data_IF_575605509334
#
_entry.id   IF_575605509334
#
_cell.length_a   1.000
_cell.length_b   1.000
_cell.length_c   1.000
_cell.angle_alpha   90.00
_cell.angle_beta   90.00
_cell.angle_gamma   90.00
#
_symmetry.space_group_name_H-M   'P 1'
#
loop_
_entity.id
_entity.type
_entity.pdbx_description
1 polymer ?
#
# COMPACT_ATOMS: atom_id res chain seq x y z
N UNK A 1 19.38 -9.12 -0.90
CA UNK A 1 17.68 -9.22 -2.43
C UNK A 1 17.85 -10.49 -2.58
N UNK A 2 16.43 -11.19 -3.13
CA UNK A 2 16.31 -12.66 -3.85
C UNK A 2 15.65 -12.74 -4.99
N UNK A 3 15.67 -13.38 -5.82
CA UNK A 3 15.43 -13.87 -7.28
C UNK A 3 14.67 -14.97 -7.03
N UNK A 4 13.97 -14.95 -8.47
CA UNK A 4 13.16 -16.01 -8.73
C UNK A 4 13.01 -16.42 -10.35
N UNK A 5 12.99 -17.17 -10.90
CA UNK A 5 13.41 -16.83 -12.09
C UNK A 5 11.72 -18.17 -12.62
N UNK A 6 11.59 -17.85 -14.06
CA UNK A 6 10.40 -18.30 -14.13
C UNK A 6 10.54 -18.82 -15.87
N UNK A 7 9.76 -19.52 -16.24
CA UNK A 7 9.69 -20.14 -17.62
C UNK A 7 8.52 -19.88 -18.36
N UNK A 8 8.48 -19.95 -19.44
CA UNK A 8 6.92 -20.31 -20.42
C UNK A 8 6.73 -21.52 -19.93
N UNK A 9 5.65 -22.01 -20.30
CA UNK A 9 5.20 -23.65 -19.78
C UNK A 9 5.13 -24.01 -21.33
N UNK A 10 4.80 -23.07 -22.60
CA UNK A 10 4.15 -23.65 -23.69
C UNK A 10 5.60 -23.45 -24.88
N UNK A 11 6.09 -24.49 -24.77
CA UNK A 11 6.96 -24.58 -25.39
C UNK A 11 6.59 -25.48 -26.54
N UNK A 12 5.30 -25.91 -26.56
CA UNK A 12 4.81 -27.26 -27.44
C UNK A 12 4.00 -26.52 -28.38
N UNK A 13 3.29 -25.10 -28.15
CA UNK A 13 2.22 -25.00 -28.65
C UNK A 13 2.25 -23.20 -29.77
N UNK A 14 3.63 -22.65 -29.28
CA UNK A 14 4.53 -21.69 -29.93
C UNK A 14 6.11 -21.07 -29.83
N UNK A 15 6.98 -22.72 -29.58
CA UNK A 15 7.72 -21.97 -29.23
C UNK A 15 8.37 -21.34 -28.57
N UNK A 16 8.02 -20.57 -28.00
CA UNK A 16 7.97 -19.30 -26.67
C UNK A 16 8.80 -20.07 -25.75
N UNK A 17 10.07 -19.40 -25.49
CA UNK A 17 11.67 -20.14 -25.13
C UNK A 17 11.44 -18.96 -24.20
N UNK A 18 10.14 -18.02 -23.97
CA UNK A 18 10.64 -16.92 -23.01
C UNK A 18 10.67 -17.14 -21.25
N UNK A 19 12.33 -16.41 -20.68
CA UNK A 19 12.52 -16.69 -19.34
C UNK A 19 12.21 -15.13 -18.59
N UNK A 20 11.98 -15.25 -17.47
CA UNK A 20 11.66 -14.30 -16.54
C UNK A 20 12.42 -14.00 -15.29
N UNK A 21 13.28 -13.52 -14.77
CA UNK A 21 13.52 -13.09 -13.88
C UNK A 21 12.72 -12.36 -12.91
N UNK A 22 12.38 -12.59 -11.78
CA UNK A 22 11.66 -11.90 -10.41
C UNK A 22 12.30 -11.62 -9.44
N UNK A 23 12.25 -10.42 -9.20
CA UNK A 23 12.94 -9.79 -7.66
C UNK A 23 11.79 -10.14 -6.31
N UNK A 24 12.43 -10.34 -5.80
CA UNK A 24 11.62 -10.66 -4.58
C UNK A 24 12.09 -9.68 -3.29
N UNK A 25 10.56 -9.02 -2.68
CA UNK A 25 10.85 -7.59 -1.64
C UNK A 25 10.28 -8.20 -0.50
N UNK A 26 10.31 -7.67 0.48
CA UNK A 26 10.25 -8.51 1.59
C UNK A 26 8.61 -8.17 1.89
N UNK A 27 8.20 -6.92 0.80
CA UNK A 27 6.68 -6.47 1.33
C UNK A 27 5.80 -5.80 2.61
N UNK A 28 6.97 -5.74 3.20
CA UNK A 28 6.52 -5.27 4.96
C UNK A 28 6.56 -3.73 4.25
N UNK A 29 5.31 -3.49 5.34
CA UNK A 29 4.96 -1.93 5.04
C UNK A 29 5.65 -1.04 5.63
N UNK A 30 6.75 -0.76 6.27
CA UNK A 30 7.63 -0.52 7.11
C UNK A 30 8.58 -0.43 6.63
N UNK A 31 9.27 -1.32 5.44
CA UNK A 31 10.51 -1.43 5.01
C UNK A 31 10.77 -0.18 4.55
N UNK A 32 12.34 0.76 4.92
CA UNK A 32 12.65 1.79 3.91
C UNK A 32 12.57 2.36 2.45
N UNK A 33 12.49 1.03 1.95
CA UNK A 33 12.64 0.61 0.37
C UNK A 33 11.02 0.18 -0.27
N UNK A 34 10.91 -0.79 0.26
CA UNK A 34 8.82 -1.36 0.12
C UNK A 34 7.80 -0.63 0.25
N UNK A 35 7.74 -0.20 1.91
CA UNK A 35 6.86 1.02 2.30
C UNK A 35 6.84 2.63 1.49
N UNK A 36 8.14 2.82 0.89
CA UNK A 36 8.57 4.28 0.21
C UNK A 36 6.62 4.28 -0.49
N UNK A 37 6.39 5.64 -0.62
CA UNK A 37 5.43 6.27 -1.73
C UNK A 37 5.91 5.64 -3.09
N UNK A 38 5.11 4.83 -4.14
CA UNK A 38 5.29 4.37 -5.61
C UNK A 38 6.41 3.58 -5.56
N UNK A 39 6.75 3.16 -4.15
CA UNK A 39 8.01 1.88 -4.93
C UNK A 39 7.73 0.84 -5.71
N UNK A 40 8.43 -0.14 -5.94
CA UNK A 40 8.41 -1.35 -7.04
C UNK A 40 6.76 -1.90 -6.37
N UNK A 41 7.24 -2.50 -4.86
CA UNK A 41 5.36 -3.35 -4.33
C UNK A 41 4.41 -2.20 -4.31
N UNK A 42 4.60 -1.23 -4.01
CA UNK A 42 3.38 -0.27 -4.36
C UNK A 42 2.52 -0.99 -6.07
N UNK A 43 3.65 -0.23 -6.72
CA UNK A 43 3.46 -0.42 -7.55
C UNK A 43 2.67 -2.17 -8.56
N UNK A 44 3.45 -3.10 -8.08
CA UNK A 44 2.94 -4.13 -8.36
C UNK A 44 1.74 -4.70 -7.59
N UNK A 45 1.20 -3.69 -6.08
CA UNK A 45 0.10 -3.79 -5.40
C UNK A 45 -1.46 -3.18 -6.74
N UNK A 46 -1.05 -1.80 -6.74
CA UNK A 46 -1.92 -1.28 -7.85
C UNK A 46 -2.13 -1.78 -9.05
N UNK A 47 -1.24 -2.39 -9.48
CA UNK A 47 -1.39 -3.20 -10.84
C UNK A 47 -2.37 -4.69 -11.07
N UNK A 48 -2.15 -4.98 -9.93
CA UNK A 48 -3.25 -5.90 -9.34
C UNK A 48 -4.63 -5.92 -9.50
N UNK A 49 -4.55 -4.82 -8.78
CA UNK A 49 -6.44 -4.28 -8.24
C UNK A 49 -6.21 -3.03 -9.78
N UNK A 50 -5.94 -2.56 -10.56
CA UNK A 50 -6.55 -1.72 -11.98
C UNK A 50 -6.99 -2.39 -12.85
N UNK A 51 -7.15 -3.91 -12.93
CA UNK A 51 -7.99 -4.77 -13.56
C UNK A 51 -9.44 -4.64 -13.18
N UNK A 52 -9.67 -4.57 -11.97
CA UNK A 52 -10.70 -4.83 -11.33
C UNK A 52 -11.49 -3.20 -11.22
N UNK A 53 -10.84 -2.68 -10.97
CA UNK A 53 -10.69 -0.73 -11.13
C UNK A 53 -11.60 -0.50 -12.18
N UNK A 54 -10.67 -1.19 -13.21
CA UNK A 54 -11.38 -0.95 -14.79
C UNK A 54 -12.97 -1.35 -15.20
N UNK A 55 -12.56 -2.15 -14.63
CA UNK A 55 -14.64 -2.86 -14.22
C UNK A 55 -15.95 -1.87 -13.81
N UNK A 56 -15.29 -0.96 -13.03
CA UNK A 56 -16.27 -0.20 -12.38
C UNK A 56 -16.61 0.90 -12.82
N UNK A 57 -17.94 1.61 -13.20
CA UNK A 57 -18.04 2.49 -13.54
C UNK A 57 -18.28 3.90 -12.87
N UNK A 58 -18.09 3.89 -11.71
CA UNK A 58 -18.43 4.27 -10.69
C UNK A 58 -17.87 4.25 -9.30
N UNK A 59 -16.76 4.83 -8.67
CA UNK A 59 -16.22 3.77 -7.97
C UNK A 59 -16.75 4.36 -6.61
N UNK A 60 -17.40 3.96 -5.52
CA UNK A 60 -18.07 4.23 -4.25
C UNK A 60 -17.02 3.92 -3.24
N UNK A 61 -16.94 4.46 -1.92
CA UNK A 61 -15.47 4.12 -0.91
C UNK A 61 -16.28 4.56 0.26
N UNK A 62 -15.72 3.43 0.81
CA UNK A 62 -16.69 3.81 2.05
C UNK A 62 -15.46 3.66 3.31
N UNK A 63 -14.85 4.25 4.16
CA UNK A 63 -14.39 4.43 4.77
C UNK A 63 -14.55 4.33 6.76
N UNK A 64 -14.35 3.47 7.15
CA UNK A 64 -15.18 2.76 8.59
C UNK A 64 -13.92 3.07 9.11
N UNK A 65 -14.21 4.11 10.26
CA UNK A 65 -13.38 4.47 11.83
C UNK A 65 -14.05 4.71 12.31
N UNK A 66 -13.19 3.40 13.30
CA UNK A 66 -13.48 3.18 14.75
C UNK A 66 -13.26 4.00 15.97
N UNK A 67 -13.92 4.63 16.69
CA UNK A 67 -13.46 5.20 17.51
C UNK A 67 -12.17 5.14 18.48
N UNK A 68 -11.55 5.93 19.14
CA UNK A 68 -10.18 5.87 19.79
C UNK A 68 -10.63 4.58 20.87
N UNK A 69 -11.16 4.45 21.75
CA UNK A 69 -11.54 3.29 23.10
C UNK A 69 -12.03 1.83 21.83
N UNK A 70 -12.20 1.91 20.97
CA UNK A 70 -12.41 0.41 20.32
C UNK A 70 -10.85 0.06 19.51
N UNK A 71 -9.99 1.11 18.97
CA UNK A 71 -8.54 0.97 18.38
C UNK A 71 -7.88 0.33 19.76
N UNK A 72 -7.87 0.54 20.66
CA UNK A 72 -6.91 -0.17 22.01
C UNK A 72 -7.14 -1.05 22.96
N UNK A 73 -8.43 -1.60 22.58
CA UNK A 73 -9.02 -2.80 23.18
C UNK A 73 -8.03 -4.44 22.71
N UNK A 74 -7.29 -4.94 23.17
CA UNK A 74 -6.42 -6.57 23.26
C UNK A 74 -7.44 -7.22 22.92
N UNK A 75 -7.41 -7.63 21.26
CA UNK A 75 -8.37 -8.12 20.53
C UNK A 75 -9.18 -7.71 19.37
N UNK A 76 -9.53 -5.96 19.36
CA UNK A 76 -10.02 -5.84 18.12
C UNK A 76 -9.02 -5.04 17.28
N UNK A 77 -9.08 -5.05 16.13
CA UNK A 77 -7.93 -4.51 14.96
C UNK A 77 -6.19 -4.59 15.41
N UNK A 78 -5.73 -5.13 16.30
CA UNK A 78 -4.49 -5.75 17.08
C UNK A 78 -3.55 -6.74 16.83
N UNK A 79 -4.27 -7.64 15.89
CA UNK A 79 -4.33 -8.66 15.49
C UNK A 79 -4.59 -9.67 14.16
N UNK A 80 -3.49 -10.16 13.81
CA UNK A 80 -3.61 -10.82 12.30
C UNK A 80 -5.05 -11.07 12.35
N UNK A 81 -5.75 -12.14 13.35
CA UNK A 81 -6.59 -12.72 14.00
C UNK A 81 -7.76 -11.93 13.51
N UNK A 82 -7.37 -11.01 14.78
CA UNK A 82 -8.58 -9.90 15.10
C UNK A 82 -9.26 -9.53 13.93
N UNK A 83 -7.98 -8.61 12.77
CA UNK A 83 -8.17 -8.10 11.50
C UNK A 83 -9.05 -8.81 10.44
N UNK A 84 -8.93 -10.16 10.45
CA UNK A 84 -9.13 -11.17 9.65
C UNK A 84 -10.84 -11.43 10.10
N UNK A 85 -11.11 -11.28 11.37
CA UNK A 85 -12.22 -11.34 11.64
C UNK A 85 -13.38 -10.22 11.63
N UNK A 86 -12.60 -9.11 11.65
CA UNK A 86 -13.08 -8.03 11.63
C UNK A 86 -13.81 -7.43 9.76
N UNK A 87 -12.23 -7.95 9.30
CA UNK A 87 -12.93 -8.43 7.25
C UNK A 87 -14.09 -9.15 6.90
N UNK A 88 -13.69 -10.24 7.86
CA UNK A 88 -15.62 -11.55 7.29
C UNK A 88 -16.53 -11.01 7.72
N UNK A 89 -16.82 -9.99 8.33
CA UNK A 89 -17.86 -9.30 9.24
C UNK A 89 -18.16 -7.93 8.10
N UNK A 90 -17.66 -7.23 8.04
CA UNK A 90 -17.29 -6.49 7.16
C UNK A 90 -17.92 -6.99 5.59
N UNK A 91 -16.45 -7.90 5.19
CA UNK A 91 -17.40 -8.55 4.00
C UNK A 91 -18.85 -9.07 3.75
N UNK A 92 -19.21 -9.67 4.82
CA UNK A 92 -20.33 -10.44 5.40
C UNK A 92 -21.63 -9.75 5.33
N UNK A 93 -21.19 -8.07 5.68
CA UNK A 93 -22.42 -7.56 5.97
C UNK A 93 -22.33 -6.66 3.88
N UNK A 94 -21.45 -5.99 3.46
CA UNK A 94 -21.65 -5.66 2.40
C UNK A 94 -21.76 -6.15 0.77
N UNK A 95 -21.05 -7.77 1.18
CA UNK A 95 -21.69 -8.83 -0.02
C UNK A 95 -22.19 -9.49 0.10
N UNK A 96 -22.87 -9.97 1.10
CA UNK A 96 -23.70 -10.89 2.16
C UNK A 96 -23.14 -12.51 1.99
N UNK A 97 -24.01 -13.01 2.98
CA UNK A 97 -23.46 -14.25 3.26
C UNK A 97 -22.97 -15.41 2.22
N UNK A 98 -21.51 -16.28 2.33
CA UNK A 98 -21.35 -17.05 1.32
C UNK A 98 -21.93 -18.53 1.18
N UNK A 99 -22.82 -18.74 0.13
CA UNK A 99 -23.50 -20.14 -0.14
C UNK A 99 -22.58 -20.88 -0.94
N UNK A 100 -21.63 -21.16 -0.61
CA UNK A 100 -20.37 -22.29 -1.29
C UNK A 100 -19.68 -21.68 -2.73
N UNK A 101 -20.98 -22.80 -4.07
CA UNK A 101 -20.57 -22.37 -5.03
C UNK A 101 -21.50 -21.44 -5.80
N UNK A 102 -22.60 -21.08 -5.38
CA UNK A 102 -23.87 -19.99 -5.51
C UNK A 102 -23.42 -18.70 -5.41
N UNK A 103 -21.86 -18.39 -4.63
CA UNK A 103 -21.95 -16.88 -4.82
C UNK A 103 -22.41 -16.33 -3.05
N UNK A 104 -22.71 -15.06 -2.86
CA UNK A 104 -22.84 -15.07 -1.85
C UNK A 104 -24.54 -14.26 -2.42
N UNK A 105 -25.27 -14.03 -0.98
CA UNK A 105 -26.64 -13.28 -1.18
C UNK A 105 -26.90 -12.69 0.26
N UNK A 106 -27.71 -11.03 -0.10
CA UNK A 106 -28.51 -10.66 0.72
C UNK A 106 -27.01 -9.38 1.19
N UNK A 107 -26.08 -9.40 0.67
CA UNK A 107 -25.70 -8.26 0.70
C UNK A 107 -25.72 -6.99 -0.33
N UNK A 108 -24.97 -5.72 0.24
CA UNK A 108 -25.73 -4.49 -0.30
C UNK A 108 -24.90 -4.20 -1.73
N UNK A 109 -23.67 -4.88 -1.84
CA UNK A 109 -23.13 -4.61 -3.15
C UNK A 109 -23.07 -5.74 -3.74
N UNK A 110 -22.31 -6.25 -5.10
CA UNK A 110 -22.49 -7.47 -5.98
C UNK A 110 -20.73 -7.77 -6.18
N UNK A 111 -19.86 -6.67 -5.60
CA UNK A 111 -18.49 -6.38 -5.83
C UNK A 111 -18.11 -5.63 -5.30
N UNK A 112 -16.52 -5.87 -5.16
CA UNK A 112 -16.16 -4.54 -4.40
C UNK A 112 -14.52 -5.54 -3.75
N UNK A 113 -14.14 -4.74 -3.19
CA UNK A 113 -12.59 -4.91 -2.35
C UNK A 113 -12.64 -3.86 -0.89
N UNK A 114 -11.28 -4.66 0.12
CA UNK A 114 -11.10 -3.72 1.24
C UNK A 114 -9.49 -3.72 1.06
N UNK A 115 -9.48 -3.08 1.92
CA UNK A 115 -7.66 -2.85 2.26
C UNK A 115 -8.46 -2.42 3.92
N UNK A 116 -7.18 -2.24 4.89
CA UNK A 116 -6.65 -1.56 5.77
C UNK A 116 -5.78 -0.95 5.52
N UNK A 117 -5.74 0.31 6.40
CA UNK A 117 -5.00 1.30 6.73
C UNK A 117 -4.75 1.25 8.38
N UNK A 118 -3.40 1.97 8.60
CA UNK A 118 -2.80 1.75 9.53
C UNK A 118 -2.44 3.23 10.75
N UNK A 119 -1.84 3.79 9.67
CA UNK A 119 -2.06 5.57 10.91
C UNK A 119 -2.57 6.50 9.26
N UNK A 120 -3.01 7.78 9.69
CA UNK A 120 -3.02 8.53 8.88
C UNK A 120 -1.80 9.13 8.60
N UNK A 121 -1.52 9.72 7.40
CA UNK A 121 -0.76 10.79 6.77
C UNK A 121 -0.71 11.98 7.77
N UNK A 122 0.44 12.30 7.77
CA UNK A 122 0.59 13.68 8.41
C UNK A 122 0.29 14.93 7.30
N UNK A 123 -1.10 15.05 7.67
CA UNK A 123 -1.69 15.98 6.95
C UNK A 123 -1.66 17.43 7.88
N UNK A 124 -0.68 18.19 7.58
CA UNK A 124 -0.60 19.62 7.79
C UNK A 124 -1.80 20.75 7.29
N UNK A 125 -2.45 21.60 7.96
CA UNK A 125 -2.78 22.37 7.03
C UNK A 125 -2.33 23.52 6.42
N UNK A 126 -2.28 23.86 5.64
CA UNK A 126 -2.17 25.20 4.73
C UNK A 126 -2.93 26.40 4.23
N UNK A 127 -3.51 27.63 4.98
CA UNK A 127 -4.38 27.95 4.41
C UNK A 127 -5.76 27.81 4.33
N UNK A 128 -5.91 27.13 5.24
CA UNK A 128 -7.16 25.93 5.28
C UNK A 128 -7.29 24.60 4.44
N UNK A 129 -6.20 24.29 3.62
CA UNK A 129 -6.00 23.53 2.87
C UNK A 129 -5.58 22.27 3.27
N UNK A 130 -5.95 20.80 2.81
CA UNK A 130 -5.03 19.72 3.56
C UNK A 130 -3.98 19.78 2.97
N UNK A 131 -2.80 19.79 3.41
CA UNK A 131 -1.73 19.29 2.43
C UNK A 131 -0.47 18.19 3.05
N UNK A 132 -0.15 16.93 2.19
CA UNK A 132 0.31 15.98 2.51
C UNK A 132 1.59 16.47 3.25
N UNK A 133 2.28 16.77 3.80
CA UNK A 133 3.36 17.03 4.33
C UNK A 133 4.48 16.04 3.50
N UNK A 134 4.48 14.81 2.91
CA UNK A 134 5.41 14.18 2.38
C UNK A 134 5.79 14.93 0.61
N UNK A 135 4.43 15.95 0.52
CA UNK A 135 4.97 16.86 -0.71
C UNK A 135 5.43 17.86 -0.61
N UNK A 136 5.94 18.53 0.69
CA UNK A 136 6.20 19.98 1.39
C UNK A 136 7.95 19.89 1.17
N UNK A 137 8.61 18.19 1.33
CA UNK A 137 9.37 17.69 1.63
C UNK A 137 10.84 18.43 0.61
N UNK A 138 10.62 18.92 -0.35
CA UNK A 138 11.51 19.90 -0.95
C UNK A 138 11.78 21.04 -0.96
N UNK A 139 11.25 22.24 -1.04
CA UNK A 139 11.62 23.73 -0.59
C UNK A 139 11.49 23.85 0.69
N UNK A 140 11.56 23.17 2.09
CA UNK A 140 11.80 23.46 3.38
C UNK A 140 12.79 22.82 3.80
N UNK A 141 13.61 22.07 3.31
CA UNK A 141 14.58 21.44 4.15
C UNK A 141 15.92 22.04 4.32
N UNK A 142 16.02 22.67 3.71
CA UNK A 142 17.16 23.86 4.26
C UNK A 142 16.95 24.43 5.68
N UNK A 143 15.54 25.20 5.52
CA UNK A 143 15.24 25.97 6.57
C UNK A 143 15.05 24.86 7.85
N UNK A 144 14.40 23.74 7.85
CA UNK A 144 14.26 22.90 8.40
C UNK A 144 15.76 22.77 9.41
N UNK A 145 17.26 22.48 8.22
CA UNK A 145 18.61 21.93 8.65
C UNK A 145 18.77 22.96 9.73
N UNK A 146 18.88 24.36 9.90
CA UNK A 146 18.94 25.76 10.59
C UNK A 146 18.59 25.62 11.79
N UNK A 147 17.16 25.46 11.41
CA UNK A 147 16.45 25.33 13.05
C UNK A 147 17.14 24.07 13.56
N UNK A 148 17.36 22.66 13.36
CA UNK A 148 18.01 21.50 13.84
C UNK A 148 19.31 22.17 14.45
N UNK A 149 20.54 22.63 13.89
CA UNK A 149 21.40 23.27 13.89
C UNK A 149 21.36 23.83 15.71
N UNK A 150 20.51 24.66 15.38
CA UNK A 150 20.14 25.44 16.83
C UNK A 150 19.76 24.46 17.86
N UNK A 151 18.49 23.61 17.80
CA UNK A 151 18.36 22.64 18.82
C UNK A 151 19.60 21.84 19.42
N UNK A 152 20.55 21.26 18.03
CA UNK A 152 21.79 20.65 19.30
C UNK A 152 22.53 21.15 19.36
N UNK A 153 22.70 22.42 19.75
CA UNK A 153 23.81 23.59 20.18
C UNK A 153 23.35 24.01 21.39
N UNK A 154 21.99 23.70 21.71
CA UNK A 154 20.79 23.86 23.12
C UNK A 154 21.35 22.50 24.02
N UNK A 155 21.82 22.18 23.50
CA UNK A 155 22.15 20.64 24.68
C UNK A 155 21.19 19.43 24.55
N UNK A 156 20.03 19.67 23.44
CA UNK A 156 18.77 18.58 23.42
C UNK A 156 19.10 17.14 23.28
N UNK A 157 19.81 16.49 24.59
CA UNK A 157 19.36 14.84 24.52
C UNK A 157 17.90 14.57 24.42
N UNK A 158 18.27 13.94 23.34
CA UNK A 158 16.74 12.93 22.73
C UNK A 158 16.67 13.14 21.71
N UNK A 159 16.88 14.62 20.87
CA UNK A 159 16.03 14.71 19.40
C UNK A 159 16.91 13.59 18.49
N UNK A 160 15.73 12.66 18.19
CA UNK A 160 16.22 11.54 17.17
C UNK A 160 16.05 12.16 15.93
N UNK A 161 17.25 12.76 14.84
CA UNK A 161 16.60 12.97 13.92
C UNK A 161 16.71 11.46 12.64
N UNK A 162 15.82 11.52 12.28
CA UNK A 162 15.79 10.37 10.74
C UNK A 162 16.33 11.57 9.61
N UNK A 163 17.84 11.54 8.92
CA UNK A 163 17.66 12.35 8.11
C UNK A 163 17.29 11.87 6.35
N UNK A 164 16.54 10.32 6.62
CA UNK A 164 15.89 9.57 5.18
C UNK A 164 14.45 10.31 4.97
N UNK A 165 13.90 10.68 6.21
CA UNK A 165 12.52 11.06 6.20
C UNK A 165 11.99 12.69 6.12
N UNK A 166 13.03 13.28 6.89
CA UNK A 166 12.71 15.46 7.32
C UNK A 166 11.64 14.48 8.54
N UNK A 167 11.90 13.80 9.46
CA UNK A 167 10.71 13.77 10.49
C UNK A 167 11.88 14.07 11.69
N UNK A 168 11.40 14.67 12.82
CA UNK A 168 11.81 14.84 14.32
C UNK A 168 11.11 13.69 14.98
N UNK A 169 11.94 12.65 16.00
CA UNK A 169 11.28 11.77 16.51
C UNK A 169 11.57 12.62 17.96
N UNK A 170 10.81 12.44 19.26
CA UNK A 170 11.29 13.20 20.42
C UNK A 170 10.74 11.90 21.20
N UNK A 171 11.14 11.14 21.82
CA UNK A 171 11.47 10.43 22.86
C UNK A 171 10.78 10.77 24.09
N UNK A 172 9.79 11.52 24.18
CA UNK A 172 8.77 12.02 25.30
C UNK A 172 9.76 12.48 26.86
N UNK A 173 9.92 13.60 26.96
CA UNK A 173 9.98 14.38 28.17
C UNK A 173 8.89 14.94 28.79
N UNK A 174 7.95 14.32 29.56
CA UNK A 174 6.84 15.01 30.38
C UNK A 174 7.40 16.58 30.88
N UNK A 175 6.91 17.34 30.27
CA UNK A 175 7.45 18.66 31.57
C UNK A 175 7.22 20.06 30.65
N UNK A 176 7.40 21.04 31.61
CA UNK A 176 7.34 22.48 30.58
C UNK A 176 7.78 23.01 29.93
N UNK A 177 9.41 21.89 29.43
CA UNK A 177 9.79 21.84 28.56
C UNK A 177 9.37 21.52 27.07
N UNK A 178 8.78 20.79 26.88
CA UNK A 178 7.45 20.21 25.83
C UNK A 178 6.61 21.54 25.28
N UNK A 179 6.05 22.15 26.17
CA UNK A 179 5.74 23.73 26.15
C UNK A 179 6.13 24.44 24.28
N UNK A 180 7.34 24.52 25.57
CA UNK A 180 7.97 25.51 25.11
C UNK A 180 8.72 25.20 23.74
N UNK A 181 9.45 23.74 23.67
CA UNK A 181 9.44 23.68 22.16
C UNK A 181 8.27 23.55 20.84
N UNK A 182 7.36 23.00 21.58
CA UNK A 182 6.11 22.45 20.55
C UNK A 182 5.63 24.42 20.10
N UNK A 183 5.67 25.24 21.34
CA UNK A 183 5.52 26.71 20.49
C UNK A 183 6.62 27.08 19.85
N UNK A 184 8.20 26.51 19.85
CA UNK A 184 9.04 27.05 18.87
C UNK A 184 8.77 26.54 17.28
N UNK A 185 8.63 25.32 17.49
CA UNK A 185 7.97 24.70 16.32
C UNK A 185 7.07 25.54 15.56
N UNK A 186 5.49 25.73 16.02
CA UNK A 186 4.44 26.33 15.50
C UNK A 186 4.93 27.51 15.23
N UNK A 187 5.55 28.41 16.10
CA UNK A 187 6.32 29.43 15.26
C UNK A 187 6.76 29.67 14.17
N UNK A 188 8.12 29.00 14.30
CA UNK A 188 8.64 28.44 12.96
C UNK A 188 7.93 28.14 12.35
N UNK A 189 6.93 27.51 12.03
CA UNK A 189 5.77 27.04 10.99
C UNK A 189 4.79 28.33 10.71
N UNK A 190 4.32 28.90 11.79
CA UNK A 190 3.83 30.16 11.56
C UNK A 190 4.46 31.43 10.44
N UNK A 191 5.82 32.06 10.65
CA UNK A 191 7.06 31.87 10.03
C UNK A 191 6.57 31.78 8.50
N UNK A 192 6.90 30.38 8.45
CA UNK A 192 6.63 30.08 7.10
C UNK A 192 5.46 29.55 6.15
N UNK A 193 4.32 30.63 7.10
CA UNK A 193 2.76 30.22 6.68
C UNK A 193 2.32 28.89 6.75
N UNK A 194 2.77 28.00 7.50
CA UNK A 194 2.53 26.64 7.38
C UNK A 194 1.77 26.91 8.65
N UNK A 195 0.04 26.07 9.10
CA UNK A 195 -0.91 26.15 9.61
C UNK A 195 -0.27 24.64 10.88
N UNK A 196 0.48 24.42 11.35
CA UNK A 196 0.27 23.16 12.30
C UNK A 196 -0.14 23.29 13.20
N UNK A 197 -1.15 22.57 13.31
CA UNK A 197 -2.35 22.20 14.26
C UNK A 197 -1.34 21.43 15.39
N UNK A 198 -1.75 21.86 16.70
CA UNK A 198 -1.46 21.02 18.36
C UNK A 198 -1.15 19.67 17.56
N UNK A 199 0.11 19.02 17.75
CA UNK A 199 0.65 17.73 17.73
C UNK A 199 -0.12 17.05 16.72
N UNK A 200 0.48 16.30 15.60
CA UNK A 200 0.11 15.75 14.22
C UNK A 200 0.95 14.13 15.35
N UNK A 201 0.78 14.31 16.43
CA UNK A 201 0.97 12.45 16.74
C UNK A 201 0.39 11.58 15.78
N UNK A 202 1.32 10.66 15.48
CA UNK A 202 1.16 9.55 14.45
C UNK A 202 0.44 8.50 15.64
N UNK A 203 -0.79 8.76 15.07
CA UNK A 203 -1.76 8.35 16.06
C UNK A 203 -2.57 6.88 15.13
N UNK A 204 -2.14 5.45 16.04
CA UNK A 204 -2.74 5.24 15.87
C UNK A 204 -4.25 4.58 15.68
N UNK A 205 -4.90 4.55 14.24
CA UNK A 205 -6.01 4.76 13.41
C UNK A 205 -6.45 3.55 12.58
N UNK A 206 -6.61 1.77 12.78
CA UNK A 206 -6.62 0.87 11.75
C UNK A 206 -8.13 1.20 11.51
N UNK A 207 -8.21 1.56 10.24
CA UNK A 207 -9.22 2.06 9.17
C UNK A 207 -9.53 0.98 8.00
N UNK A 208 -10.49 0.53 7.72
CA UNK A 208 -10.83 -0.78 6.43
C UNK A 208 -11.28 0.92 5.49
N UNK A 209 -10.88 1.08 4.61
CA UNK A 209 -11.21 1.34 3.46
C UNK A 209 -11.56 0.18 2.21
N UNK A 210 -12.98 0.43 1.93
CA UNK A 210 -13.56 -0.06 1.07
C UNK A 210 -14.10 0.54 -0.49
N UNK A 211 -13.80 -0.54 -1.57
CA UNK A 211 -14.46 -0.07 -2.64
C UNK A 211 -15.19 -1.18 -3.11
N UNK A 212 -16.60 0.06 -3.72
CA UNK A 212 -17.88 -1.02 -4.52
C UNK A 212 -18.04 -0.39 -5.94
N UNK A 213 -18.60 -1.54 -6.18
CA UNK A 213 -18.98 -0.81 -7.90
C UNK A 213 -20.41 -0.14 -7.86
N UNK A 214 -20.10 1.26 -7.25
CA UNK A 214 -21.70 1.97 -7.06
C UNK A 214 -21.01 3.55 -7.28
N UNK A 215 -22.34 4.24 -7.71
CA UNK A 215 -22.16 5.32 -7.93
C UNK A 215 -22.82 6.10 -6.17
N UNK A 216 -23.87 7.31 -6.51
CA UNK A 216 -24.64 7.83 -5.41
C UNK A 216 -25.38 6.76 -4.50
N UNK A 217 -25.57 7.11 -3.23
CA UNK A 217 -26.58 6.11 -2.39
C UNK A 217 -27.45 7.23 -1.85
N UNK A 218 -28.60 6.70 -1.95
CA UNK A 218 -29.75 7.74 -1.05
C UNK A 218 -29.28 7.34 0.08
N UNK A 219 -29.61 8.23 1.33
CA UNK A 219 -29.38 8.68 2.62
C UNK A 219 -30.06 7.38 2.86
N UNK A 220 -31.16 7.01 2.44
CA UNK A 220 -31.59 5.72 3.54
C UNK A 220 -31.05 4.31 3.43
N UNK A 221 -30.46 4.37 2.29
CA UNK A 221 -29.40 2.66 2.00
C UNK A 221 -28.46 3.30 2.71
N UNK A 222 -27.51 4.29 2.99
CA UNK A 222 -26.35 5.13 3.60
C UNK A 222 -26.95 4.41 5.07
N UNK A 223 -27.72 4.74 5.26
CA UNK A 223 -28.11 4.75 6.71
C UNK A 223 -28.26 3.00 7.10
N UNK A 224 -28.84 2.67 6.30
CA UNK A 224 -28.95 0.85 6.44
C UNK A 224 -27.51 0.31 6.63
N UNK A 225 -26.69 0.64 5.70
CA UNK A 225 -25.49 -0.06 6.05
C UNK A 225 -24.39 0.46 7.00
N UNK A 226 -24.49 1.48 7.62
CA UNK A 226 -24.31 2.42 8.69
C UNK A 226 -24.71 1.12 10.01
N UNK A 227 -25.68 1.02 10.13
CA UNK A 227 -26.53 0.40 11.27
C UNK A 227 -26.10 -1.14 11.11
N UNK A 228 -26.14 -1.74 10.06
CA UNK A 228 -25.48 -3.10 10.07
C UNK A 228 -24.15 -3.39 9.89
N UNK A 229 -23.15 -2.65 9.77
CA UNK A 229 -22.01 -2.47 9.96
C UNK A 229 -21.65 -2.50 11.50
N UNK A 230 -22.20 -1.27 11.82
CA UNK A 230 -22.21 -1.02 13.50
C UNK A 230 -22.87 -2.30 14.07
N UNK A 231 -24.04 -3.01 14.05
CA UNK A 231 -24.18 -3.99 14.63
C UNK A 231 -23.28 -5.62 14.24
N UNK A 232 -22.82 -5.60 13.20
CA UNK A 232 -22.10 -6.89 12.83
C UNK A 232 -20.57 -6.53 13.67
N UNK A 233 -20.23 -5.33 13.58
CA UNK A 233 -18.98 -4.89 14.59
C UNK A 233 -19.03 -4.51 15.71
N UNK A 234 -20.26 -4.65 16.53
CA UNK A 234 -20.35 -4.46 18.14
C UNK A 234 -19.75 -3.09 18.01
N UNK A 235 -20.15 -2.11 17.06
CA UNK A 235 -19.47 -0.61 17.53
C UNK A 235 -20.74 0.30 17.34
N UNK A 236 -21.46 0.46 17.96
CA UNK A 236 -22.69 1.18 17.73
C UNK A 236 -22.28 2.66 17.23
N UNK A 237 -21.15 3.36 17.91
CA UNK A 237 -20.71 4.22 16.85
C UNK A 237 -19.63 4.32 16.05
N UNK A 238 -19.85 3.38 15.42
CA UNK A 238 -18.75 3.47 14.50
C UNK A 238 -19.32 4.46 12.98
N UNK A 239 -18.15 4.93 12.84
CA UNK A 239 -18.11 6.06 11.92
C UNK A 239 -17.83 5.68 10.74
N UNK A 240 -18.87 5.44 9.36
CA UNK A 240 -18.58 5.13 7.88
C UNK A 240 -18.78 6.15 7.57
N UNK A 241 -17.56 6.74 6.48
CA UNK A 241 -17.56 7.97 5.69
C UNK A 241 -18.61 7.21 4.05
N UNK A 242 -19.09 7.25 3.43
CA UNK A 242 -19.31 7.10 2.19
C UNK A 242 -18.97 8.68 1.09
N UNK A 243 -18.19 8.10 -0.06
CA UNK A 243 -18.03 9.22 -1.35
C UNK A 243 -18.17 8.41 -2.30
N UNK A 244 -18.05 8.61 -3.83
CA UNK A 244 -18.10 8.33 -4.91
C UNK A 244 -17.46 9.04 -5.88
N UNK A 245 -16.64 8.29 -6.93
CA UNK A 245 -15.57 9.21 -7.83
C UNK A 245 -16.15 8.60 -9.13
N UNK A 246 -16.33 9.54 -10.04
CA UNK A 246 -16.88 9.41 -11.30
C UNK A 246 -16.16 9.52 -12.30
N UNK A 247 -15.12 10.03 -12.39
CA UNK A 247 -13.80 10.28 -13.64
C UNK A 247 -12.79 9.12 -13.35
N UNK A 248 -12.19 8.96 -14.65
CA UNK A 248 -10.72 8.17 -14.58
C UNK A 248 -9.75 8.24 -13.52
N UNK A 249 -9.40 9.86 -13.64
CA UNK A 249 -8.44 9.93 -12.70
C UNK A 249 -8.76 10.03 -11.51
N UNK A 250 -9.94 10.46 -11.22
CA UNK A 250 -10.32 10.19 -9.39
C UNK A 250 -10.12 8.74 -9.34
N UNK A 251 -10.65 8.06 -9.62
CA UNK A 251 -10.73 6.40 -9.43
C UNK A 251 -9.52 6.15 -9.24
N UNK A 252 -8.16 6.49 -10.53
CA UNK A 252 -6.92 5.89 -10.31
C UNK A 252 -6.61 6.49 -9.00
N UNK A 253 -6.49 8.04 -9.28
CA UNK A 253 -5.88 8.72 -7.89
C UNK A 253 -6.32 7.85 -6.22
N UNK A 254 -7.65 7.44 -6.16
CA UNK A 254 -8.13 6.93 -4.94
C UNK A 254 -7.53 5.14 -5.05
N UNK A 255 -7.76 4.71 -6.01
CA UNK A 255 -6.74 3.17 -5.94
C UNK A 255 -5.44 3.82 -5.68
N UNK A 256 -4.62 4.23 -5.92
CA UNK A 256 -2.93 4.84 -5.98
C UNK A 256 -2.84 4.82 -4.01
N UNK A 257 -3.54 5.91 -3.48
CA UNK A 257 -3.96 5.89 -2.16
C UNK A 257 -4.41 4.65 -1.37
N UNK A 258 -4.97 4.01 -1.52
CA UNK A 258 -5.81 2.68 -1.15
C UNK A 258 -4.52 1.32 -1.27
N UNK A 259 -3.39 1.57 -2.39
CA UNK A 259 -2.70 0.17 -2.50
C UNK A 259 -1.09 0.99 -1.73
N UNK A 260 -1.00 2.14 -1.14
CA UNK A 260 -0.07 2.65 -0.56
C UNK A 260 0.30 2.12 0.98
N UNK A 261 1.32 1.69 1.24
CA UNK A 261 1.97 1.44 2.99
C UNK A 261 1.68 2.38 3.70
N UNK A 262 0.71 2.33 4.85
CA UNK A 262 0.17 3.49 5.87
C UNK A 262 0.83 2.94 7.27
N UNK A 263 1.94 2.27 7.22
CA UNK A 263 2.79 1.58 8.82
C UNK A 263 4.04 1.55 8.02
N UNK A 264 4.90 2.95 8.25
CA UNK A 264 5.65 3.07 7.59
C UNK A 264 7.25 3.36 8.48
N UNK A 265 6.94 2.36 9.57
CA UNK A 265 8.43 2.95 10.64
C UNK A 265 7.77 1.42 11.37
N UNK A 266 9.09 0.69 11.86
CA UNK A 266 8.16 -0.60 12.57
C UNK A 266 8.29 0.32 14.24
N UNK A 267 9.20 1.35 14.80
CA UNK A 267 9.20 1.84 16.06
C UNK A 267 8.00 2.75 16.31
N UNK A 268 6.75 3.01 14.99
CA UNK A 268 5.85 3.18 15.59
C UNK A 268 4.84 2.56 16.82
N UNK A 269 5.06 1.16 16.59
CA UNK A 269 4.74 -0.04 16.90
C UNK A 269 4.67 -1.74 16.78
N UNK A 270 5.98 -2.15 17.34
CA UNK A 270 6.42 -3.24 17.32
C UNK A 270 6.13 -4.24 16.68
N UNK A 271 4.94 -4.84 18.05
CA UNK A 271 4.13 -5.82 17.95
C UNK A 271 3.37 -6.01 16.83
N UNK A 272 2.56 -4.64 16.29
CA UNK A 272 1.73 -4.60 15.36
C UNK A 272 2.29 -5.00 13.81
N UNK A 273 3.66 -4.42 13.60
CA UNK A 273 4.56 -4.76 12.59
C UNK A 273 4.40 -6.17 12.54
N UNK A 274 4.61 -7.09 13.56
CA UNK A 274 4.77 -8.55 13.56
C UNK A 274 3.44 -9.08 12.82
N UNK A 275 2.57 -8.65 14.30
CA UNK A 275 1.13 -8.92 13.26
C UNK A 275 0.63 -8.80 11.90
N UNK A 276 1.17 -7.81 10.98
CA UNK A 276 0.42 -7.31 9.90
C UNK A 276 1.63 -7.82 8.97
N UNK A 277 2.97 -8.61 9.06
CA UNK A 277 3.90 -9.09 8.66
C UNK A 277 2.79 -10.06 8.13
N UNK A 278 2.93 -10.31 6.53
CA UNK A 278 2.71 -11.38 5.21
C UNK A 278 0.93 -11.48 6.00
N UNK A 279 0.47 -10.60 6.50
CA UNK A 279 -1.15 -10.28 6.81
C UNK A 279 -1.47 -10.08 5.28
N UNK A 280 -2.33 -10.73 4.29
CA UNK A 280 -3.13 -10.35 3.09
C UNK A 280 -4.50 -9.38 3.43
N UNK A 281 -3.63 -8.10 3.35
CA UNK A 281 -4.54 -7.18 3.62
C UNK A 281 -5.37 -6.62 2.52
N UNK A 282 -5.10 -7.12 1.56
CA UNK A 282 -6.26 -6.61 0.49
C UNK A 282 -7.08 -7.96 0.76
N UNK A 283 -8.35 -7.81 0.48
CA UNK A 283 -10.17 -8.81 0.40
C UNK A 283 -10.65 -8.38 -0.46
N UNK A 284 -10.86 -9.13 -1.81
CA UNK A 284 -12.08 -8.72 -2.52
C UNK A 284 -13.37 -9.74 -2.71
N UNK A 285 -14.14 -9.41 -3.21
CA UNK A 285 -15.44 -10.52 -3.54
C UNK A 285 -15.86 -9.84 -4.65
N UNK A 286 -17.08 -11.08 -5.12
CA UNK A 286 -17.71 -10.88 -6.49
C UNK A 286 -16.69 -11.73 -7.63
N UNK A 287 -17.58 -11.35 -8.72
CA UNK A 287 -17.01 -11.88 -9.69
C UNK A 287 -16.24 -10.74 -10.85
N UNK A 288 -15.22 -10.89 -11.17
CA UNK A 288 -14.35 -9.40 -11.47
C UNK A 288 -13.69 -10.22 -13.36
N UNK A 289 -14.57 -10.48 -14.04
CA UNK A 289 -14.31 -11.15 -15.36
C UNK A 289 -15.09 -10.21 -16.47
N UNK A 290 -15.71 -9.27 -16.28
CA UNK A 290 -16.33 -8.35 -16.84
C UNK A 290 -14.98 -7.79 -17.76
N UNK A 291 -15.62 -7.12 -19.20
CA UNK A 291 -14.38 -6.38 -19.60
C UNK A 291 -14.23 -5.17 -18.89
N UNK A 292 -13.02 -4.28 -19.21
CA UNK A 292 -13.17 -2.83 -18.87
C UNK A 292 -14.13 -1.79 -19.13
N UNK A 293 -14.41 -1.12 -18.43
CA UNK A 293 -15.72 -0.54 -19.11
C UNK A 293 -15.47 1.13 -18.91
N UNK A 294 -13.99 1.55 -18.55
CA UNK A 294 -13.06 2.73 -19.68
C UNK A 294 -11.72 1.72 -20.14
N UNK A 295 -11.24 3.35 -20.31
CA UNK A 295 -9.23 3.11 -20.52
C UNK A 295 -8.64 4.21 -20.51
N UNK A 296 -7.70 4.08 -19.90
CA UNK A 296 -6.98 5.42 -19.78
C UNK A 296 -5.53 5.20 -20.51
N UNK A 297 -5.14 6.29 -21.56
CA UNK A 297 -3.74 6.31 -21.68
C UNK A 297 -2.83 6.16 -20.52
N UNK A 298 -1.49 5.48 -20.86
CA UNK A 298 -0.54 5.46 -19.79
C UNK A 298 -0.43 4.37 -18.90
N UNK A 299 -2.09 3.51 -18.73
CA UNK A 299 -2.24 2.23 -18.52
C UNK A 299 -1.41 0.87 -18.16
N UNK A 300 -0.85 1.11 -19.86
CA UNK A 300 -0.74 0.03 -20.56
C UNK A 300 0.59 -1.00 -19.76
N UNK A 301 2.00 -0.20 -19.23
CA UNK A 301 3.09 -0.52 -18.34
C UNK A 301 2.07 -1.14 -17.05
N UNK A 302 1.25 -0.53 -16.58
CA UNK A 302 0.77 -1.17 -15.17
C UNK A 302 -0.28 -2.15 -15.10
N UNK A 303 -0.51 -2.65 -16.81
CA UNK A 303 -0.89 -4.11 -17.10
C UNK A 303 -0.32 -5.22 -17.59
N UNK A 304 0.64 -4.74 -17.54
CA UNK A 304 1.86 -5.32 -17.99
C UNK A 304 2.85 -5.69 -17.12
N UNK A 305 2.64 -5.49 -15.92
CA UNK A 305 2.93 -5.41 -14.32
C UNK A 305 1.88 -6.79 -13.86
N UNK A 306 0.54 -6.64 -14.36
CA UNK A 306 -0.35 -7.01 -14.12
C UNK A 306 -0.58 -8.70 -14.50
N UNK A 307 -0.04 -8.55 -16.03
CA UNK A 307 0.36 -9.92 -16.67
C UNK A 307 1.41 -11.20 -15.31
N UNK A 308 2.66 -9.96 -15.53
CA UNK A 308 3.47 -10.96 -14.91
C UNK A 308 3.11 -11.49 -12.74
N UNK A 309 2.47 -10.19 -11.98
CA UNK A 309 1.97 -10.95 -11.72
C UNK A 309 0.92 -12.18 -11.45
N UNK A 310 0.32 -12.35 -12.42
CA UNK A 310 -0.71 -13.22 -12.23
C UNK A 310 -0.11 -14.68 -12.91
N UNK A 311 1.12 -14.56 -13.22
CA UNK A 311 2.33 -15.39 -13.78
C UNK A 311 1.83 -15.82 -14.91
N UNK A 312 1.89 -14.84 -15.97
CA UNK A 312 1.41 -14.81 -17.27
C UNK A 312 3.01 -14.36 -18.05
N UNK A 313 2.80 -14.96 -19.31
CA UNK A 313 4.11 -15.05 -20.24
C UNK A 313 4.16 -13.33 -21.15
N UNK A 314 5.16 -12.79 -20.65
CA UNK A 314 4.81 -10.95 -21.69
C UNK A 314 4.66 -11.43 -23.07
N UNK A 315 5.45 -12.37 -23.43
CA UNK A 315 5.15 -12.08 -25.21
C UNK A 315 3.90 -13.72 -25.54
N UNK A 316 3.84 -14.48 -25.03
CA UNK A 316 2.55 -15.14 -25.63
C UNK A 316 1.44 -15.71 -24.67
N UNK A 317 1.30 -14.49 -23.10
CA UNK A 317 0.20 -15.00 -22.45
C UNK A 317 0.01 -16.58 -21.92
N UNK A 318 0.76 -17.40 -22.32
CA UNK A 318 0.88 -18.39 -21.97
C UNK A 318 1.33 -18.24 -20.11
N UNK A 319 0.77 -19.77 -19.04
CA UNK A 319 1.47 -19.84 -18.23
C UNK A 319 3.02 -19.92 -17.62
N UNK A 320 3.35 -19.01 -16.51
CA UNK A 320 4.59 -19.09 -16.45
C UNK A 320 4.98 -19.99 -15.09
N UNK A 321 5.91 -20.61 -14.93
CA UNK A 321 6.20 -21.63 -14.07
C UNK A 321 7.23 -20.81 -13.39
N UNK A 322 6.94 -20.69 -12.32
CA UNK A 322 7.87 -20.49 -11.45
C UNK A 322 8.88 -21.04 -10.75
N UNK A 323 10.48 -20.88 -10.61
CA UNK A 323 11.38 -22.14 -9.86
C UNK A 323 10.60 -22.05 -8.17
N UNK A 324 10.96 -22.88 -7.54
CA UNK A 324 10.74 -22.83 -6.11
C UNK A 324 11.87 -22.64 -5.37
N UNK A 325 12.84 -22.70 -5.82
CA UNK A 325 14.38 -21.79 -5.22
C UNK A 325 14.57 -20.53 -5.20
N UNK A 326 14.59 -19.58 -4.48
CA UNK A 326 14.89 -18.23 -4.60
C UNK A 326 16.19 -18.35 -4.60
N UNK A 327 17.15 -17.34 -5.90
CA UNK A 327 18.13 -17.42 -6.07
C UNK A 327 18.88 -15.84 -5.70
N UNK A 328 20.24 -15.79 -4.95
CA UNK A 328 21.00 -14.73 -4.93
C UNK A 328 20.70 -13.64 -5.89
N UNK A 329 20.16 -11.94 -5.49
CA UNK A 329 20.27 -11.24 -6.77
C UNK A 329 21.73 -11.23 -7.23
N UNK A 330 22.56 -11.37 -6.61
CA UNK A 330 24.02 -11.59 -7.49
C UNK A 330 23.59 -11.98 -9.15
N UNK A 331 23.19 -13.13 -9.58
CA UNK A 331 22.64 -13.52 -10.36
C UNK A 331 22.00 -12.80 -11.39
N UNK A 332 21.27 -11.68 -10.70
CA UNK A 332 20.57 -11.24 -11.95
C UNK A 332 21.50 -9.92 -12.28
N UNK A 333 22.62 -9.42 -11.79
CA UNK A 333 23.82 -8.40 -11.89
C UNK A 333 24.60 -9.64 -12.55
N UNK A 334 25.08 -10.38 -12.53
CA UNK A 334 25.98 -11.09 -13.65
C UNK A 334 24.96 -10.92 -14.99
N UNK A 335 23.67 -11.69 -14.91
CA UNK A 335 23.02 -11.61 -16.12
C UNK A 335 22.94 -10.10 -16.99
N UNK A 336 22.89 -8.92 -16.10
CA UNK A 336 22.79 -7.55 -16.73
C UNK A 336 24.32 -7.28 -17.13
N UNK A 337 25.83 -7.42 -16.72
CA UNK A 337 26.84 -7.38 -16.94
C UNK A 337 27.15 -7.81 -18.33
N UNK A 338 26.18 -9.04 -18.52
CA UNK A 338 26.67 -9.89 -19.69
C UNK A 338 25.67 -9.08 -21.17
N UNK A 339 24.79 -8.38 -20.66
CA UNK A 339 23.77 -7.58 -21.39
C UNK A 339 22.38 -8.41 -22.14
N UNK A 340 22.23 -9.37 -21.20
CA UNK A 340 21.41 -10.95 -21.00
C UNK A 340 20.35 -10.46 -20.63
N UNK A 341 19.97 -9.28 -19.92
CA UNK A 341 18.34 -8.57 -19.20
C UNK A 341 18.41 -7.96 -20.19
N UNK A 342 16.49 -7.76 -19.85
CA UNK A 342 15.90 -6.83 -20.86
C UNK A 342 14.70 -5.99 -19.68
N UNK A 343 14.77 -4.90 -18.87
CA UNK A 343 13.82 -5.01 -18.28
C UNK A 343 12.23 -4.78 -18.59
N UNK A 344 11.38 -5.41 -18.11
CA UNK A 344 10.33 -5.51 -18.57
C UNK A 344 9.49 -4.42 -17.59
N UNK A 345 9.31 -4.42 -16.45
CA UNK A 345 8.86 -2.91 -15.54
C UNK A 345 8.57 -3.88 -13.82
N UNK A 346 7.92 -3.57 -13.03
CA UNK A 346 8.07 -3.91 -11.61
C UNK A 346 9.01 -4.70 -11.10
N UNK A 347 10.30 -4.52 -11.19
CA UNK A 347 11.30 -5.68 -11.03
C UNK A 347 11.13 -6.81 -11.33
N UNK A 348 10.85 -6.82 -12.98
CA UNK A 348 10.46 -8.21 -13.47
C UNK A 348 11.81 -8.05 -14.60
N UNK A 349 12.11 -8.50 -14.89
CA UNK A 349 13.64 -8.58 -16.26
C UNK A 349 13.12 -9.83 -17.32
N UNK A 350 12.97 -9.67 -18.37
CA UNK A 350 13.33 -10.95 -19.12
C UNK A 350 14.73 -11.55 -19.52
N UNK A 351 15.00 -12.53 -19.36
CA UNK A 351 16.47 -13.00 -19.77
C UNK A 351 16.35 -13.78 -20.52
N UNK A 352 17.63 -13.73 -21.86
CA UNK A 352 18.04 -14.52 -22.67
C UNK A 352 18.86 -15.44 -22.19
N UNK A 353 18.80 -17.25 -21.76
CA UNK A 353 19.61 -17.70 -21.20
C UNK A 353 20.34 -18.46 -22.54
N UNK A 354 21.57 -18.19 -22.17
CA UNK A 354 22.79 -18.84 -23.09
C UNK A 354 22.55 -20.27 -23.29
N UNK A 355 22.17 -21.06 -24.23
CA UNK A 355 21.69 -22.30 -24.27
C UNK A 355 21.08 -23.22 -22.98
N UNK A 356 21.05 -24.68 -23.34
CA UNK A 356 19.91 -25.37 -22.44
C UNK A 356 20.48 -25.20 -20.99
N UNK A 357 19.26 -24.21 -20.42
CA UNK A 357 19.19 -24.54 -18.54
C UNK A 357 20.61 -24.57 -17.94
N UNK A 358 21.49 -24.20 -18.14
CA UNK A 358 22.93 -24.02 -17.13
C UNK A 358 22.99 -22.37 -16.87
N UNK A 359 22.94 -22.06 -15.54
CA UNK A 359 23.14 -21.27 -14.89
C UNK A 359 24.76 -20.51 -15.36
N UNK A 360 25.24 -19.32 -15.61
CA UNK A 360 26.13 -19.02 -15.90
C UNK A 360 27.70 -19.96 -14.64
N UNK A 361 28.66 -19.87 -14.93
CA UNK A 361 29.59 -20.60 -13.83
C UNK A 361 29.47 -19.66 -12.84
N UNK A 362 29.44 -20.27 -11.58
CA UNK A 362 29.66 -20.03 -9.97
C UNK A 362 31.06 -19.01 -10.32
N UNK A 363 31.92 -19.15 -11.49
CA UNK A 363 33.30 -18.70 -10.65
C UNK A 363 33.55 -17.78 -11.83
N UNK A 364 32.87 -16.62 -11.83
CA UNK A 364 33.67 -15.46 -12.47
C UNK A 364 33.53 -14.70 -11.27
N UNK A 365 34.52 -14.27 -10.87
CA UNK A 365 34.74 -13.25 -9.84
C UNK A 365 35.32 -11.95 -10.54
N UNK A 366 33.69 -11.13 -10.10
CA UNK A 366 34.04 -9.93 -10.61
C UNK A 366 35.29 -9.24 -10.23
N UNK A 367 36.15 -8.28 -10.94
CA UNK A 367 37.43 -7.65 -10.10
C UNK A 367 36.75 -6.54 -9.54
N UNK A 368 36.96 -6.54 -8.30
CA UNK A 368 37.27 -5.14 -7.44
C UNK A 368 36.25 -4.42 -7.26
#
# INVERSE_FOLDING_TARGET
QLIVKGQCTDDHKLGCTTSVIKIVYCGREWCPTCGQPWSVVHQRKFSRLLPKVRQIATMGQLVLEFPDRYRKIRGWAYSKLALRRASDRIVSVLAGKRMGRKGRVGGYFQRGFMRWHWFGDYSGLVGGKEINLDELRVPYAEAFGQLLSAFAEMGGVDLVVNPNIGTIFWNNPGGQLSEVIAQLVADFARSCGLHLGPYSSIKYNPHPTVVVDSGFLPPAKIGAIKRDLARALLCPDLIVHYSYRKTEPEMIHSLKYITRATFRDEQWDGYMAKQIHGFRNIRSWGKWAGPPVWESEGMAFYLAIEKLERSRCPDCDSQLRWDRKAMSFHYLRQYQSMGLTTPLAGGYFKVKFPGHGRDPPEDLSCPG
#
